data_IF_455525807329
#
_entry.id   IF_455525807329
#
_cell.length_a   1.000
_cell.length_b   1.000
_cell.length_c   1.000
_cell.angle_alpha   90.00
_cell.angle_beta   90.00
_cell.angle_gamma   90.00
#
_symmetry.space_group_name_H-M   'P 1'
#
loop_
_entity.id
_entity.type
_entity.pdbx_description
1 polymer ?
#
# COMPACT_ATOMS: atom_id res chain seq x y z
N UNK A 1 19.64 -19.90 -4.94
CA UNK A 1 20.57 -19.11 -5.51
C UNK A 1 20.24 -19.69 -6.76
N UNK A 2 19.00 -18.87 -6.99
CA UNK A 2 18.38 -19.34 -8.43
C UNK A 2 17.10 -17.47 -8.58
N UNK A 3 17.44 -16.90 -8.05
CA UNK A 3 16.24 -15.43 -7.79
C UNK A 3 16.85 -14.37 -8.19
N UNK A 4 17.69 -14.34 -8.84
CA UNK A 4 18.28 -12.71 -9.42
C UNK A 4 18.30 -12.66 -10.67
N UNK A 5 18.45 -13.66 -11.33
CA UNK A 5 18.21 -13.74 -12.71
C UNK A 5 16.64 -13.21 -13.68
N UNK A 6 15.64 -12.72 -12.87
CA UNK A 6 14.18 -11.79 -13.74
C UNK A 6 14.28 -10.67 -13.65
N UNK A 7 15.13 -9.55 -13.10
CA UNK A 7 15.06 -8.04 -13.08
C UNK A 7 15.39 -7.39 -14.49
N UNK A 8 16.12 -8.13 -15.54
CA UNK A 8 16.69 -7.40 -16.54
C UNK A 8 15.32 -7.86 -17.92
N UNK A 9 14.41 -6.94 -17.58
CA UNK A 9 13.34 -7.20 -18.86
C UNK A 9 14.48 -5.30 -19.57
N UNK A 10 14.91 -5.33 -20.66
CA UNK A 10 15.66 -5.09 -21.28
C UNK A 10 15.02 -4.33 -22.22
N UNK A 11 15.01 -2.81 -22.29
CA UNK A 11 13.94 -1.45 -23.05
C UNK A 11 14.80 -1.85 -24.47
N UNK A 12 13.46 -2.49 -25.55
CA UNK A 12 13.85 -2.55 -26.95
C UNK A 12 13.85 -1.27 -27.75
N UNK A 13 13.65 -0.05 -27.47
CA UNK A 13 14.18 1.20 -28.26
C UNK A 13 14.48 2.33 -27.17
N UNK A 14 15.31 2.86 -27.77
CA UNK A 14 15.76 4.55 -27.32
C UNK A 14 14.71 5.40 -27.22
N UNK A 15 14.12 5.18 -26.02
CA UNK A 15 13.18 6.35 -25.11
C UNK A 15 13.99 7.18 -24.37
N UNK A 16 12.92 8.34 -24.03
CA UNK A 16 13.48 9.19 -22.52
C UNK A 16 12.80 8.78 -21.93
N UNK A 17 12.92 8.61 -20.65
CA UNK A 17 12.31 8.17 -19.33
C UNK A 17 11.71 9.39 -18.53
N UNK A 18 10.53 9.39 -17.92
CA UNK A 18 9.45 10.34 -17.39
C UNK A 18 10.50 11.05 -16.56
N UNK A 19 11.80 11.40 -16.64
CA UNK A 19 12.33 12.33 -16.05
C UNK A 19 13.26 13.33 -17.43
N UNK A 20 13.22 12.73 -18.57
CA UNK A 20 14.09 13.27 -19.38
C UNK A 20 15.19 12.95 -19.87
N UNK A 21 15.75 12.13 -19.67
CA UNK A 21 16.73 11.21 -19.67
C UNK A 21 17.00 10.05 -20.78
N UNK A 22 17.72 10.37 -21.28
CA UNK A 22 17.83 9.46 -22.81
C UNK A 22 17.95 8.07 -22.21
N UNK A 23 17.42 6.67 -22.37
CA UNK A 23 16.76 5.09 -21.82
C UNK A 23 18.43 5.23 -22.76
N UNK A 24 19.62 4.61 -22.38
CA UNK A 24 20.69 3.97 -22.93
C UNK A 24 20.50 2.50 -23.09
N UNK A 25 20.14 1.61 -24.27
CA UNK A 25 19.86 0.46 -24.44
C UNK A 25 21.16 -0.57 -24.38
N UNK A 26 21.04 -1.49 -23.16
CA UNK A 26 21.97 -2.68 -22.14
C UNK A 26 22.88 -1.77 -21.28
N UNK A 27 22.47 -0.65 -20.42
CA UNK A 27 23.20 -0.75 -19.22
C UNK A 27 22.41 -0.57 -18.31
N UNK A 28 22.97 -2.00 -17.32
CA UNK A 28 22.82 -2.28 -15.69
C UNK A 28 23.07 -0.64 -15.16
N UNK A 29 21.96 0.04 -14.53
CA UNK A 29 22.23 1.38 -13.89
C UNK A 29 22.15 0.96 -12.75
N UNK A 30 23.47 0.55 -11.89
CA UNK A 30 23.84 0.23 -10.68
C UNK A 30 23.24 1.55 -9.88
N UNK A 31 23.36 3.05 -10.33
CA UNK A 31 22.88 3.81 -9.74
C UNK A 31 21.24 3.73 -9.53
N UNK A 32 20.76 3.51 -10.51
CA UNK A 32 18.98 3.17 -10.61
C UNK A 32 18.81 2.07 -9.65
N UNK A 33 19.21 0.92 -9.63
CA UNK A 33 19.27 -0.27 -8.75
C UNK A 33 19.52 0.18 -7.73
N UNK A 34 20.69 0.75 -7.18
CA UNK A 34 20.99 1.26 -5.73
C UNK A 34 19.82 2.17 -4.96
N UNK A 35 19.57 2.76 -5.91
CA UNK A 35 18.16 3.87 -5.52
C UNK A 35 17.13 3.26 -5.33
N UNK A 36 16.80 2.33 -6.10
CA UNK A 36 15.60 1.49 -5.61
C UNK A 36 15.45 0.45 -4.68
N UNK A 37 16.88 -0.43 -4.76
CA UNK A 37 17.30 -0.88 -3.50
C UNK A 37 17.27 -0.10 -2.07
N UNK A 38 17.92 0.83 -1.87
CA UNK A 38 17.25 1.89 -0.60
C UNK A 38 16.31 2.38 -1.04
N UNK A 39 15.51 2.62 -1.81
CA UNK A 39 14.06 3.29 -1.26
C UNK A 39 13.28 2.01 -0.96
N UNK A 40 13.41 0.82 -1.68
CA UNK A 40 13.05 -0.75 -1.35
C UNK A 40 13.24 -0.93 0.34
N UNK A 41 14.35 -0.90 0.52
CA UNK A 41 14.88 -1.14 2.01
C UNK A 41 14.07 -0.08 3.49
N UNK A 42 14.14 0.96 2.66
CA UNK A 42 13.64 2.28 3.47
C UNK A 42 12.06 1.73 3.61
N UNK A 43 11.34 2.07 2.59
CA UNK A 43 9.92 1.77 2.53
C UNK A 43 9.15 0.92 2.77
N UNK A 44 10.32 -0.45 2.74
CA UNK A 44 9.61 -1.48 1.95
C UNK A 44 9.09 -2.16 0.90
N UNK A 45 9.83 -3.21 0.03
CA UNK A 45 9.22 -3.97 -0.77
C UNK A 45 8.38 -3.28 -1.94
N UNK A 46 8.70 -2.60 -2.60
CA UNK A 46 7.76 -2.39 -3.55
C UNK A 46 7.04 -3.26 -4.32
N UNK A 47 7.83 -4.81 -4.64
CA UNK A 47 6.97 -5.53 -5.39
C UNK A 47 6.16 -6.45 -4.66
N UNK A 48 5.97 -6.60 -3.47
CA UNK A 48 4.81 -7.08 -2.57
C UNK A 48 3.26 -6.24 -2.46
N UNK A 49 2.75 -5.68 -3.76
CA UNK A 49 2.01 -5.27 -4.51
C UNK A 49 0.41 -6.33 -3.56
N UNK A 50 0.95 -6.71 -3.11
CA UNK A 50 -0.13 -7.70 -2.06
C UNK A 50 -0.09 -8.10 -0.97
N UNK A 51 1.01 -7.82 -0.16
CA UNK A 51 1.43 -7.88 1.29
C UNK A 51 1.33 -6.67 1.78
N UNK A 52 0.29 -6.49 3.41
CA UNK A 52 0.70 -5.65 3.99
C UNK A 52 1.69 -5.36 5.09
N UNK A 53 3.32 -4.33 4.58
CA UNK A 53 3.89 -4.10 5.87
C UNK A 53 3.54 -3.19 6.62
N UNK A 54 3.71 -3.60 7.83
CA UNK A 54 3.77 -2.71 8.99
C UNK A 54 4.20 -0.92 8.72
N UNK A 55 5.44 -0.81 8.19
CA UNK A 55 5.26 0.41 7.81
C UNK A 55 4.25 1.19 6.51
N UNK A 56 4.09 0.45 5.40
CA UNK A 56 3.07 0.35 4.55
C UNK A 56 1.81 0.94 5.13
N UNK A 57 1.25 0.31 6.75
CA UNK A 57 -0.18 0.74 6.93
C UNK A 57 0.33 1.59 7.71
N UNK A 58 1.27 2.05 8.74
CA UNK A 58 1.67 3.05 9.23
C UNK A 58 1.24 4.27 8.62
N UNK A 59 2.50 4.72 6.88
CA UNK A 59 2.42 5.45 6.28
C UNK A 59 1.12 5.85 6.04
N UNK A 60 0.01 4.45 5.21
CA UNK A 60 -1.27 5.19 4.80
C UNK A 60 -1.90 5.39 5.85
N UNK A 61 -2.11 5.32 7.03
CA UNK A 61 -3.12 5.51 8.40
C UNK A 61 -3.21 7.24 8.47
N UNK A 62 -1.33 7.26 8.66
CA UNK A 62 -1.32 8.43 8.66
C UNK A 62 -1.80 9.93 7.79
N UNK A 63 -1.31 9.38 6.57
CA UNK A 63 -1.73 10.08 5.19
C UNK A 63 -3.33 10.45 5.43
N UNK A 64 -4.14 9.12 5.59
CA UNK A 64 -5.47 9.16 5.28
C UNK A 64 -5.94 9.79 6.58
N UNK A 65 -5.89 9.75 7.65
CA UNK A 65 -5.93 10.56 8.53
C UNK A 65 -6.20 12.31 8.87
N UNK A 66 -4.78 12.59 7.58
CA UNK A 66 -4.06 13.92 8.04
C UNK A 66 -5.23 14.55 7.20
N UNK A 67 -5.76 13.61 6.15
CA UNK A 67 -6.67 14.30 5.20
C UNK A 67 -8.28 14.38 4.92
N UNK A 68 -8.71 13.05 6.07
CA UNK A 68 -9.99 12.98 6.21
C UNK A 68 -9.94 13.95 7.23
N UNK A 69 -9.09 14.21 8.49
CA UNK A 69 -9.47 15.17 9.26
C UNK A 69 -9.76 16.34 9.00
N UNK A 70 -9.53 17.04 7.99
CA UNK A 70 -9.77 18.30 7.63
C UNK A 70 -11.21 18.38 6.63
N UNK A 71 -11.35 17.41 6.38
CA UNK A 71 -13.18 17.18 5.67
C UNK A 71 -14.53 17.51 6.65
N UNK A 72 -15.04 18.77 6.34
CA UNK A 72 -16.02 19.02 6.98
C UNK A 72 -16.87 17.46 7.73
N UNK A 73 -17.57 17.01 7.28
CA UNK A 73 -18.17 15.48 6.99
C UNK A 73 -17.37 14.14 7.05
N UNK A 74 -15.79 14.04 7.71
CA UNK A 74 -15.52 13.21 7.67
C UNK A 74 -15.42 12.03 8.50
N UNK A 75 -17.08 12.42 9.48
CA UNK A 75 -17.29 11.21 10.07
C UNK A 75 -18.74 10.32 9.39
N UNK A 76 -18.59 10.52 8.22
CA UNK A 76 -19.60 10.06 7.15
C UNK A 76 -19.26 8.73 6.83
N UNK A 77 -20.39 7.56 6.74
CA UNK A 77 -19.87 5.85 6.63
C UNK A 77 -18.80 5.79 5.28
N UNK A 78 -18.85 6.58 4.66
CA UNK A 78 -18.41 7.17 2.98
C UNK A 78 -16.93 6.63 3.61
N UNK A 79 -16.36 7.82 3.97
CA UNK A 79 -14.97 7.75 4.45
C UNK A 79 -14.48 6.71 5.19
N UNK A 80 -15.04 6.02 6.05
CA UNK A 80 -14.96 4.62 6.98
C UNK A 80 -14.62 3.59 5.87
N UNK A 81 -15.72 3.73 4.92
CA UNK A 81 -15.40 2.96 3.94
C UNK A 81 -14.24 2.84 2.53
N UNK A 82 -14.09 4.29 2.47
CA UNK A 82 -13.16 4.46 1.79
C UNK A 82 -11.27 4.01 2.30
N UNK A 83 -11.90 4.52 3.30
CA UNK A 83 -10.17 3.88 4.39
C UNK A 83 -10.07 2.69 4.18
N UNK A 84 -10.78 1.66 4.48
CA UNK A 84 -10.98 -0.30 3.68
C UNK A 84 -10.44 -0.07 2.32
N UNK A 85 -10.86 0.29 1.33
CA UNK A 85 -10.78 0.71 -0.22
C UNK A 85 -9.51 0.62 -0.18
N UNK A 86 -8.68 1.53 0.21
CA UNK A 86 -7.41 1.69 -0.06
C UNK A 86 -6.78 1.02 0.87
N UNK A 87 -6.65 -0.58 1.20
CA UNK A 87 -5.91 -0.98 1.47
C UNK A 87 -5.79 -2.21 0.80
N UNK A 88 -4.49 -3.18 0.26
CA UNK A 88 -4.25 -4.69 -0.42
C UNK A 88 -5.27 -5.18 -0.28
N UNK A 89 -5.77 -5.45 -1.73
CA UNK A 89 -7.52 -6.15 -1.71
C UNK A 89 -7.86 -7.45 -0.76
N UNK A 90 -6.79 -8.41 -0.51
CA UNK A 90 -7.25 -9.59 -0.03
C UNK A 90 -6.91 -9.04 2.05
N UNK A 91 -6.25 -8.02 1.84
CA UNK A 91 -6.21 -7.69 3.18
C UNK A 91 -7.35 -6.58 3.63
N UNK A 92 -7.88 -6.16 2.76
CA UNK A 92 -9.43 -5.31 3.07
C UNK A 92 -9.89 -6.43 3.14
N UNK A 93 -10.36 -7.53 2.63
CA UNK A 93 -11.09 -8.53 2.42
C UNK A 93 -11.24 -9.41 3.68
N UNK A 94 -10.05 -9.36 4.88
CA UNK A 94 -10.10 -10.04 5.90
C UNK A 94 -10.45 -8.67 7.12
N UNK A 95 -10.36 -7.84 6.66
CA UNK A 95 -10.65 -6.70 7.51
C UNK A 95 -11.98 -6.44 7.24
N UNK A 96 -12.79 -6.62 6.11
CA UNK A 96 -14.21 -6.39 5.90
C UNK A 96 -14.86 -7.70 6.97
N UNK A 97 -14.10 -9.02 6.64
CA UNK A 97 -14.64 -9.67 7.63
C UNK A 97 -14.68 -9.91 9.13
N UNK A 98 -13.41 -9.17 9.73
CA UNK A 98 -13.29 -9.30 11.03
C UNK A 98 -14.33 -7.81 11.30
N UNK A 99 -14.46 -6.82 10.96
CA UNK A 99 -15.74 -5.87 11.32
C UNK A 99 -16.96 -6.16 10.90
N UNK A 100 -17.23 -6.95 10.36
CA UNK A 100 -18.56 -7.68 9.67
C UNK A 100 -18.82 -8.63 10.81
N UNK A 101 -17.71 -9.36 11.59
CA UNK A 101 -17.89 -10.45 12.64
C UNK A 101 -19.16 -11.53 12.20
N UNK A 102 -20.30 -11.57 12.83
CA UNK A 102 -21.12 -12.35 12.99
C UNK A 102 -22.62 -11.88 12.24
N UNK A 103 -22.49 -10.18 11.44
CA UNK A 103 -23.97 -9.48 11.10
C UNK A 103 -23.73 -9.89 9.76
N UNK A 104 -24.31 -9.18 9.13
CA UNK A 104 -24.27 -9.84 7.55
C UNK A 104 -23.97 -8.01 6.91
N UNK A 105 -23.83 -7.27 7.40
CA UNK A 105 -23.13 -5.47 7.05
C UNK A 105 -22.31 -5.23 8.16
N UNK A 106 -21.40 -4.54 7.84
CA UNK A 106 -21.00 -3.92 8.14
C UNK A 106 -21.15 -2.84 8.96
N UNK A 107 -21.54 -1.94 10.07
CA UNK A 107 -22.08 -1.16 10.77
C UNK A 107 -21.29 0.10 11.03
N UNK A 108 -21.02 0.73 9.94
CA UNK A 108 -19.83 1.59 9.68
C UNK A 108 -20.43 2.94 10.18
N UNK A 109 -22.22 3.08 10.85
CA UNK A 109 -22.35 3.96 11.37
C UNK A 109 -21.75 4.08 13.05
N UNK A 110 -21.79 3.04 13.45
CA UNK A 110 -21.40 2.76 14.82
C UNK A 110 -19.87 2.56 14.57
N UNK A 111 -19.30 2.19 14.06
CA UNK A 111 -17.69 2.30 13.80
C UNK A 111 -16.98 3.34 14.08
N UNK A 112 -15.98 3.64 14.77
CA UNK A 112 -14.70 4.82 14.92
C UNK A 112 -13.95 4.47 14.46
N UNK A 113 -12.96 5.03 13.41
CA UNK A 113 -11.39 5.42 12.53
C UNK A 113 -10.96 4.37 13.67
N UNK A 114 -10.77 4.52 15.41
CA UNK A 114 -10.22 3.97 15.89
C UNK A 114 -9.96 2.67 16.05
N UNK A 115 -11.40 1.86 16.36
CA UNK A 115 -11.81 0.70 15.78
C UNK A 115 -11.49 -0.19 14.42
N UNK A 116 -11.34 0.59 13.11
CA UNK A 116 -11.10 -0.09 12.13
C UNK A 116 -9.60 0.24 12.58
N UNK A 117 -9.09 0.95 12.90
CA UNK A 117 -7.24 0.68 12.70
C UNK A 117 -6.86 -0.11 13.80
N UNK A 118 -7.52 -0.55 15.05
CA UNK A 118 -7.44 -1.54 15.85
C UNK A 118 -7.86 -2.72 14.72
N UNK A 119 -8.98 -2.95 14.42
CA UNK A 119 -8.79 -4.15 13.54
C UNK A 119 -7.85 -4.25 12.61
N UNK A 120 -7.30 -3.55 11.66
CA UNK A 120 -6.23 -3.65 10.77
C UNK A 120 -5.20 -3.61 11.61
N UNK A 121 -4.79 -3.09 12.75
CA UNK A 121 -3.56 -3.52 13.38
C UNK A 121 -3.62 -5.27 14.00
N UNK A 122 -4.18 -5.22 14.05
CA UNK A 122 -4.80 -7.11 14.66
C UNK A 122 -4.33 -7.88 13.36
N UNK A 123 -5.56 -7.78 12.34
CA UNK A 123 -5.17 -8.25 11.57
C UNK A 123 -3.42 -8.66 10.55
N UNK A 124 -3.24 -7.33 10.77
CA UNK A 124 -1.70 -7.18 10.53
C UNK A 124 -0.87 -7.79 11.19
N UNK A 125 -1.26 -8.05 12.49
CA UNK A 125 -0.46 -8.91 13.32
C UNK A 125 -0.29 -10.44 12.96
N UNK A 126 -1.72 -11.04 12.28
CA UNK A 126 -2.04 -12.01 12.56
C UNK A 126 -1.74 -12.65 10.77
N UNK A 127 -1.01 -11.92 10.21
CA UNK A 127 -0.25 -12.52 8.73
C UNK A 127 0.89 -13.09 9.08
#
# INVERSE_FOLDING_TARGET
>A
MLMYATICKMATDEDVDNLGMALVKNREDAVYTLVVTILEHFNGRFTNQYEMTLGFFRWYKDTFLSRVMKVPENKLEYWKAKLIDGLPPLFAERVRKALRGNSIEIPYKDLTYGKIIGTCTQEGLNL
#
